data_IF_319211517169
#
_entry.id   IF_319211517169
#
_cell.length_a   1.000
_cell.length_b   1.000
_cell.length_c   1.000
_cell.angle_alpha   90.00
_cell.angle_beta   90.00
_cell.angle_gamma   90.00
#
_symmetry.space_group_name_H-M   'P 1'
#
loop_
_entity.id
_entity.type
_entity.pdbx_description
1 polymer ?
#
# COMPACT_ATOMS: atom_id res chain seq x y z
N UNK A 1 57.48 19.42 31.94
CA UNK A 1 56.60 19.35 30.55
C UNK A 1 55.81 18.72 30.15
N UNK A 2 54.41 18.30 30.29
CA UNK A 2 53.13 18.06 29.68
C UNK A 2 52.96 18.13 28.87
N UNK A 3 53.06 17.25 28.09
CA UNK A 3 52.37 16.86 26.16
C UNK A 3 50.77 16.66 26.63
N UNK A 4 50.17 17.72 25.64
CA UNK A 4 48.55 17.65 25.64
C UNK A 4 48.67 16.63 24.39
N UNK A 5 48.33 15.51 24.29
CA UNK A 5 48.14 15.00 22.97
C UNK A 5 46.50 15.10 22.32
N UNK A 6 46.09 16.35 21.78
CA UNK A 6 45.02 16.33 20.81
C UNK A 6 44.60 15.54 20.66
N UNK A 7 43.63 14.60 20.36
CA UNK A 7 42.57 13.98 19.82
C UNK A 7 41.56 14.64 18.93
N UNK A 8 41.74 14.64 17.24
CA UNK A 8 40.58 14.97 16.20
C UNK A 8 39.78 13.35 16.43
N UNK A 9 38.81 13.90 16.22
CA UNK A 9 37.88 13.11 16.28
C UNK A 9 37.27 13.62 14.98
N UNK A 10 37.22 12.37 14.27
CA UNK A 10 36.61 12.72 12.72
C UNK A 10 35.30 12.04 13.23
N UNK A 11 34.59 12.90 12.76
CA UNK A 11 32.95 13.00 12.31
C UNK A 11 33.00 12.24 11.27
N UNK A 12 32.43 11.33 10.76
CA UNK A 12 32.07 11.13 9.35
C UNK A 12 30.63 11.17 9.33
N UNK A 13 30.68 11.98 8.93
CA UNK A 13 28.76 12.37 8.20
C UNK A 13 28.61 11.87 7.26
N UNK A 14 27.74 10.73 7.81
CA UNK A 14 27.21 9.47 6.70
C UNK A 14 25.56 10.37 6.05
N UNK A 15 26.25 11.14 5.39
CA UNK A 15 24.80 11.88 4.49
C UNK A 15 24.68 11.22 3.31
N UNK A 16 23.59 10.26 3.43
CA UNK A 16 22.96 9.60 1.98
C UNK A 16 23.38 10.54 0.83
N UNK A 17 23.48 10.57 -0.14
CA UNK A 17 22.86 11.69 -1.12
C UNK A 17 21.40 11.59 -1.70
N UNK A 18 21.00 13.40 -1.49
CA UNK A 18 19.42 12.91 -2.01
C UNK A 18 19.41 12.08 -3.05
N UNK A 19 18.62 11.25 -3.15
CA UNK A 19 17.78 10.13 -4.44
C UNK A 19 16.84 11.44 -4.88
N UNK A 20 17.27 11.58 -6.58
CA UNK A 20 16.74 12.27 -7.06
C UNK A 20 15.21 11.36 -7.58
N UNK A 21 14.47 12.28 -8.06
CA UNK A 21 13.33 11.36 -8.36
C UNK A 21 13.72 10.33 -9.47
N UNK A 22 13.72 9.44 -9.46
CA UNK A 22 13.48 8.32 -10.15
C UNK A 22 11.91 8.29 -10.61
N UNK A 23 12.09 8.93 -11.83
CA UNK A 23 10.63 8.41 -12.57
C UNK A 23 10.71 7.48 -13.23
N UNK A 24 9.89 6.86 -12.70
CA UNK A 24 9.91 5.41 -13.81
C UNK A 24 9.32 5.65 -15.15
N UNK A 25 9.67 4.70 -16.00
CA UNK A 25 9.06 5.17 -17.50
C UNK A 25 7.07 4.69 -17.38
N UNK A 26 6.02 5.06 -17.94
CA UNK A 26 4.88 5.46 -17.97
C UNK A 26 4.73 4.01 -17.73
N UNK A 27 4.97 3.60 -18.55
CA UNK A 27 4.97 1.46 -18.86
C UNK A 27 5.20 0.84 -17.84
N UNK A 28 6.09 0.86 -17.08
CA UNK A 28 6.68 0.29 -15.76
C UNK A 28 5.18 0.96 -14.57
N UNK A 29 4.91 1.86 -14.56
CA UNK A 29 4.15 2.27 -13.30
C UNK A 29 2.94 1.81 -13.93
N UNK A 30 2.69 1.33 -15.21
CA UNK A 30 1.22 1.00 -15.75
C UNK A 30 1.06 -0.90 -15.05
N UNK A 31 2.42 -1.11 -15.14
CA UNK A 31 2.45 -2.79 -14.71
C UNK A 31 2.46 -3.02 -13.17
N UNK A 32 3.21 -1.77 -12.30
CA UNK A 32 2.98 -1.96 -10.79
C UNK A 32 1.51 -1.71 -10.73
N UNK A 33 0.44 -1.00 -11.42
CA UNK A 33 -0.80 -0.74 -10.49
C UNK A 33 -1.63 -1.86 -11.19
N UNK A 34 -1.06 -2.62 -11.74
CA UNK A 34 -1.94 -3.72 -12.44
C UNK A 34 -2.75 -4.59 -11.78
N UNK A 35 -1.83 -5.13 -10.66
CA UNK A 35 -2.21 -6.24 -9.97
C UNK A 35 -3.08 -4.96 -8.87
N UNK A 36 -2.58 -4.14 -8.37
CA UNK A 36 -3.92 -3.21 -7.50
C UNK A 36 -4.86 -3.15 -8.10
N UNK A 37 -4.99 -2.67 -9.35
CA UNK A 37 -6.23 -2.66 -10.31
C UNK A 37 -7.04 -3.75 -10.20
N UNK A 38 -6.38 -5.15 -10.00
CA UNK A 38 -7.18 -6.46 -10.64
C UNK A 38 -7.59 -6.67 -8.79
N UNK A 39 -6.94 -6.43 -8.19
CA UNK A 39 -7.53 -6.72 -6.74
C UNK A 39 -8.30 -5.78 -6.21
N UNK A 40 -8.80 -4.51 -6.66
CA UNK A 40 -9.90 -3.70 -6.37
C UNK A 40 -11.06 -4.15 -7.73
N UNK A 41 -10.78 -4.15 -8.64
CA UNK A 41 -12.12 -5.37 -9.44
C UNK A 41 -12.83 -6.58 -8.75
N UNK A 42 -11.39 -7.00 -8.16
CA UNK A 42 -11.97 -8.43 -7.38
C UNK A 42 -12.65 -8.67 -6.25
N UNK A 43 -12.52 -6.80 -5.14
CA UNK A 43 -13.10 -6.35 -4.36
C UNK A 43 -14.46 -5.99 -4.73
N UNK A 44 -15.22 -4.88 -6.12
CA UNK A 44 -16.10 -5.28 -6.17
C UNK A 44 -17.03 -6.08 -6.76
N UNK A 45 -16.93 -7.09 -7.19
CA UNK A 45 -17.70 -8.99 -7.34
C UNK A 45 -17.76 -9.42 -6.00
N UNK A 46 -16.60 -8.98 -4.88
CA UNK A 46 -16.34 -9.83 -3.33
C UNK A 46 -16.11 -11.30 -4.14
N UNK A 47 -14.66 -11.05 -4.57
CA UNK A 47 -14.01 -12.21 -5.43
C UNK A 47 -12.54 -12.49 -4.80
N UNK A 48 -12.48 -13.25 -3.38
CA UNK A 48 -11.74 -13.36 -2.24
C UNK A 48 -10.23 -14.34 -3.29
N UNK A 49 -11.02 -15.22 -4.52
CA UNK A 49 -9.98 -15.99 -4.90
C UNK A 49 -9.24 -15.21 -6.30
N UNK A 50 -9.70 -13.98 -6.85
CA UNK A 50 -9.28 -13.58 -7.42
C UNK A 50 -8.10 -12.52 -7.18
N UNK A 51 -8.84 -12.20 -5.52
CA UNK A 51 -7.78 -11.50 -5.19
C UNK A 51 -6.25 -11.91 -4.30
N UNK A 52 -6.43 -13.26 -4.21
CA UNK A 52 -5.50 -14.12 -4.20
C UNK A 52 -4.19 -14.05 -5.11
N UNK A 53 -4.28 -14.61 -6.14
CA UNK A 53 -4.31 -14.29 -7.72
C UNK A 53 -3.12 -12.92 -7.87
N UNK A 54 -3.28 -11.75 -7.24
CA UNK A 54 -2.51 -10.82 -7.23
C UNK A 54 -1.83 -10.00 -6.06
N UNK A 55 -1.78 -11.41 -4.82
CA UNK A 55 -0.72 -11.09 -3.78
C UNK A 55 -0.02 -12.41 -3.35
N UNK A 56 1.01 -11.62 -2.67
CA UNK A 56 1.80 -13.19 -1.79
C UNK A 56 1.07 -13.41 -0.69
N UNK A 57 1.11 -15.06 -0.60
CA UNK A 57 0.37 -15.69 0.49
C UNK A 57 0.88 -14.93 1.75
N UNK A 58 2.13 -14.69 1.90
CA UNK A 58 3.27 -14.78 3.32
C UNK A 58 2.39 -13.26 3.29
N UNK A 59 1.80 -12.36 2.84
CA UNK A 59 1.94 -10.92 2.76
C UNK A 59 0.76 -10.36 3.57
N UNK A 60 1.00 -9.10 4.21
CA UNK A 60 0.03 -8.92 5.43
C UNK A 60 -1.17 -7.98 4.51
N UNK A 61 -2.28 -7.45 5.04
CA UNK A 61 -3.49 -6.21 5.12
C UNK A 61 -3.31 -6.00 6.81
N UNK A 62 -2.80 -4.48 6.90
CA UNK A 62 -2.73 -3.51 8.12
C UNK A 62 -3.38 -2.30 8.03
N UNK A 63 -4.46 -2.09 8.66
CA UNK A 63 -5.69 -1.30 8.60
C UNK A 63 -5.54 -0.57 9.99
N UNK A 64 -5.33 1.04 10.29
CA UNK A 64 -5.15 1.41 11.42
C UNK A 64 -6.47 2.70 10.81
N UNK A 65 -6.77 2.99 11.97
CA UNK A 65 -8.14 4.03 11.99
C UNK A 65 -9.52 3.54 12.59
N UNK A 66 -10.33 4.44 12.21
CA UNK A 66 -12.46 3.53 11.95
C UNK A 66 -12.18 3.15 10.41
N UNK A 67 -12.67 2.07 10.43
CA UNK A 67 -13.29 0.90 9.69
C UNK A 67 -14.60 1.34 9.58
N UNK A 68 -15.34 0.90 8.23
CA UNK A 68 -16.72 1.04 8.06
C UNK A 68 -17.71 0.02 8.91
N UNK A 69 -16.90 -1.45 9.62
CA UNK A 69 -17.54 -2.08 10.46
C UNK A 69 -17.84 -1.53 11.57
N UNK A 70 -17.34 -0.26 12.08
CA UNK A 70 -17.05 0.58 13.76
C UNK A 70 -16.09 0.02 13.99
N UNK A 71 -15.04 -0.70 13.40
CA UNK A 71 -14.02 -1.16 14.41
C UNK A 71 -12.43 0.10 14.70
N UNK A 72 -11.99 0.41 15.69
CA UNK A 72 -11.33 1.30 15.72
C UNK A 72 -9.52 0.56 16.31
N UNK A 73 -8.86 1.35 15.43
CA UNK A 73 -7.71 0.91 16.20
C UNK A 73 -6.38 0.43 14.94
N UNK A 74 -6.01 -0.37 15.23
CA UNK A 74 -4.84 -1.40 14.49
C UNK A 74 -5.42 -2.53 14.34
N UNK A 75 -5.61 -3.12 13.20
CA UNK A 75 -5.98 -4.31 13.59
C UNK A 75 -4.96 -4.88 11.53
N UNK A 76 -4.60 -6.19 11.95
CA UNK A 76 -3.61 -7.01 10.66
C UNK A 76 -4.33 -8.36 10.61
N UNK A 77 -4.35 -8.69 9.34
CA UNK A 77 -4.30 -9.93 8.83
C UNK A 77 -4.07 -10.11 7.63
N UNK A 78 -3.71 -11.34 7.63
CA UNK A 78 -3.14 -12.58 6.78
C UNK A 78 -4.11 -11.81 5.14
N UNK A 79 -3.89 -12.30 3.79
CA UNK A 79 -4.41 -11.94 2.71
C UNK A 79 -5.59 -13.03 2.89
N UNK A 80 -5.16 -14.49 2.91
CA UNK A 80 -5.81 -15.65 2.89
C UNK A 80 -7.21 -14.79 3.87
N UNK A 81 -6.74 -14.69 5.35
CA UNK A 81 -8.25 -13.95 6.16
C UNK A 81 -8.98 -13.08 5.49
N UNK A 82 -8.30 -11.94 4.64
CA UNK A 82 -9.05 -10.88 4.05
C UNK A 82 -9.91 -11.57 3.21
N UNK A 83 -8.86 -12.20 2.44
CA UNK A 83 -10.04 -12.73 1.33
C UNK A 83 -11.26 -13.58 1.56
N UNK A 84 -11.04 -14.31 3.06
CA UNK A 84 -11.99 -15.19 2.68
C UNK A 84 -13.28 -14.48 3.69
N UNK A 85 -12.82 -12.93 4.05
CA UNK A 85 -14.33 -12.26 4.31
C UNK A 85 -15.16 -11.74 2.81
N UNK A 86 -14.24 -11.56 1.82
CA UNK A 86 -14.92 -10.83 1.07
C UNK A 86 -16.46 -12.25 0.41
N UNK A 87 -17.21 -11.37 -0.01
CA UNK A 87 -18.58 -12.12 -0.33
C UNK A 87 -19.23 -11.57 -1.58
N UNK A 88 -20.49 -12.20 -2.42
CA UNK A 88 -20.59 -11.04 -3.41
C UNK A 88 -21.75 -9.58 -2.36
N UNK A 89 -21.77 -10.35 -1.71
CA UNK A 89 -22.66 -9.65 -0.61
C UNK A 89 -22.36 -8.67 0.38
N UNK A 90 -20.68 -8.95 0.18
CA UNK A 90 -20.21 -7.60 1.28
C UNK A 90 -19.66 -7.14 0.29
N UNK A 91 -19.21 -7.02 -1.29
CA UNK A 91 -18.77 -6.42 -2.11
C UNK A 91 -18.67 -4.75 -1.93
N UNK A 92 -17.61 -3.97 -1.91
CA UNK A 92 -17.27 -3.06 -2.00
C UNK A 92 -16.48 -2.64 -3.23
N UNK A 93 -16.66 -0.60 -3.68
CA UNK A 93 -15.48 -0.22 -4.64
C UNK A 93 -14.64 0.61 -3.84
N UNK A 94 -13.79 0.34 -4.17
CA UNK A 94 -12.25 1.20 -4.21
C UNK A 94 -11.37 1.70 -4.98
N UNK A 95 -11.42 2.74 -4.58
CA UNK A 95 -10.19 3.64 -5.79
C UNK A 95 -9.15 4.68 -5.43
N UNK A 96 -8.00 4.50 -5.87
CA UNK A 96 -7.17 5.46 -5.86
C UNK A 96 -7.10 6.56 -6.60
N UNK A 97 -6.17 7.61 -6.01
CA UNK A 97 -6.18 8.71 -7.06
C UNK A 97 -4.63 9.33 -6.91
N UNK A 98 -4.52 10.12 -7.44
CA UNK A 98 -2.86 10.28 -7.69
C UNK A 98 -1.80 9.81 -7.46
N UNK A 99 -1.47 8.57 -7.31
CA UNK A 99 -0.70 7.42 -6.58
C UNK A 99 0.71 7.85 -6.87
N UNK A 100 1.78 8.61 -5.98
CA UNK A 100 2.90 8.25 -5.95
C UNK A 100 3.35 7.00 -6.25
N UNK A 101 4.20 7.08 -7.33
CA UNK A 101 4.85 5.62 -7.36
C UNK A 101 6.72 5.45 -7.26
N UNK A 102 7.46 4.60 -6.57
CA UNK A 102 8.64 4.29 -6.08
C UNK A 102 9.03 3.04 -7.23
N UNK A 103 9.79 2.81 -8.07
CA UNK A 103 10.41 1.46 -8.52
C UNK A 103 11.96 1.44 -8.86
N UNK A 104 12.38 0.51 -7.72
CA UNK A 104 13.73 0.09 -7.96
C UNK A 104 13.99 -1.62 -8.24
N UNK A 105 14.20 -1.65 -9.49
CA UNK A 105 14.36 -3.40 -10.22
C UNK A 105 13.53 -4.10 -9.61
N UNK A 106 13.06 -4.67 -8.91
CA UNK A 106 12.14 -6.28 -8.71
C UNK A 106 11.12 -5.82 -7.51
N UNK A 107 11.37 -3.86 -7.42
CA UNK A 107 10.59 -3.39 -5.73
C UNK A 107 9.79 -2.41 -6.21
N UNK A 108 8.69 -2.15 -5.51
CA UNK A 108 8.21 -1.07 -5.94
C UNK A 108 7.33 -0.84 -4.91
N UNK A 109 7.05 0.24 -4.80
CA UNK A 109 6.00 0.84 -3.59
C UNK A 109 5.00 1.96 -4.66
N UNK A 110 3.69 2.08 -3.72
CA UNK A 110 2.58 2.49 -4.21
C UNK A 110 1.84 3.42 -2.86
N UNK A 111 1.83 4.84 -2.93
CA UNK A 111 1.37 5.74 -2.03
C UNK A 111 0.19 6.30 -2.78
N UNK A 112 -1.21 6.24 -2.17
CA UNK A 112 -2.09 6.96 -2.84
C UNK A 112 -3.39 7.12 -2.01
N UNK A 113 -4.03 8.71 -1.79
CA UNK A 113 -5.19 8.60 -1.45
C UNK A 113 -6.43 7.65 -1.47
N UNK A 114 -7.30 7.12 -1.29
CA UNK A 114 -8.11 6.22 -1.48
C UNK A 114 -9.43 6.52 -0.87
N UNK A 115 -10.82 6.58 -1.55
CA UNK A 115 -11.91 6.39 -1.37
C UNK A 115 -12.47 4.72 -1.54
N UNK A 116 -13.87 4.46 -0.42
CA UNK A 116 -14.00 3.23 -0.72
C UNK A 116 -16.03 3.40 -0.61
N UNK A 117 -16.40 2.97 -1.26
CA UNK A 117 -17.86 3.12 -1.43
C UNK A 117 -18.63 1.99 -0.97
N UNK A 118 -19.57 1.94 -0.30
CA UNK A 118 -20.21 0.54 -0.57
C UNK A 118 -22.05 1.03 -0.30
N UNK A 119 -22.68 0.27 -1.58
CA UNK A 119 -23.81 0.20 -1.55
C UNK A 119 -23.94 1.84 -2.53
N UNK A 120 -22.39 2.31 -3.19
CA UNK A 120 -22.66 3.24 -3.88
C UNK A 120 -22.53 4.94 -3.00
N UNK A 121 -22.52 4.90 -1.65
CA UNK A 121 -22.16 5.81 -0.79
C UNK A 121 -20.40 5.66 -0.41
N UNK A 122 -19.77 6.65 -0.03
CA UNK A 122 -18.94 7.02 0.64
C UNK A 122 -18.97 6.09 1.71
N UNK A 123 -17.63 5.20 1.98
CA UNK A 123 -18.05 4.48 3.12
C UNK A 123 -16.85 4.92 4.16
N UNK A 124 -15.52 5.28 3.72
CA UNK A 124 -14.18 5.36 4.31
C UNK A 124 -13.14 6.17 2.99
N UNK A 125 -12.22 6.34 3.99
CA UNK A 125 -11.04 7.07 3.25
C UNK A 125 -9.73 7.17 3.83
N UNK A 126 -8.53 6.92 3.21
CA UNK A 126 -7.47 6.84 4.05
C UNK A 126 -6.42 7.38 2.87
N UNK A 127 -5.32 6.56 3.41
CA UNK A 127 -3.92 6.17 1.98
C UNK A 127 -3.73 5.10 2.69
N UNK A 128 -3.58 4.17 1.45
CA UNK A 128 -3.01 3.69 1.28
C UNK A 128 -1.19 3.35 0.94
N UNK A 129 -0.86 2.14 0.96
CA UNK A 129 0.79 2.33 1.13
C UNK A 129 0.52 0.57 0.75
N UNK A 130 1.58 0.25 -0.70
CA UNK A 130 1.39 -0.67 -1.21
C UNK A 130 2.93 -1.16 -1.40
N UNK A 131 3.77 -2.47 -0.83
CA UNK A 131 4.83 -3.17 -1.21
C UNK A 131 4.38 -4.14 -2.70
N UNK A 132 5.29 -3.61 -3.29
CA UNK A 132 4.69 -4.65 -4.50
C UNK A 132 6.65 -5.09 -4.82
N UNK A 133 6.88 -6.49 -5.39
CA UNK A 133 7.44 -7.29 -5.71
C UNK A 133 7.24 -8.12 -6.68
N UNK A 134 8.51 -7.88 -7.96
CA UNK A 134 8.19 -8.84 -9.45
C UNK A 134 8.87 -9.62 -9.05
N UNK A 135 8.21 -11.20 -9.46
CA UNK A 135 8.63 -12.45 -9.44
C UNK A 135 8.45 -13.30 -10.96
N UNK A 136 9.46 -13.43 -11.46
CA UNK A 136 8.86 -14.10 -12.97
C UNK A 136 8.51 -13.55 -14.04
N UNK A 137 8.91 -12.33 -14.00
CA UNK A 137 8.31 -10.91 -14.97
C UNK A 137 6.66 -10.71 -14.58
N UNK A 138 6.44 -10.94 -12.99
CA UNK A 138 4.93 -10.81 -12.20
C UNK A 138 4.62 -9.63 -11.13
N UNK A 139 4.43 -8.88 -11.32
CA UNK A 139 4.53 -7.60 -10.14
C UNK A 139 3.00 -8.44 -9.34
N UNK A 140 3.51 -8.58 -7.89
CA UNK A 140 2.45 -9.23 -7.15
C UNK A 140 2.53 -8.32 -5.85
N UNK A 141 1.19 -8.08 -5.15
CA UNK A 141 1.39 -7.16 -3.58
C UNK A 141 1.54 -8.00 -2.82
N UNK A 142 2.98 -7.26 -1.99
CA UNK A 142 3.44 -8.02 -1.09
C UNK A 142 2.77 -7.86 0.33
N UNK A 143 2.35 -6.59 0.47
CA UNK A 143 1.81 -5.92 1.58
C UNK A 143 1.01 -4.20 1.16
N UNK A 144 -0.12 -4.54 2.01
CA UNK A 144 -1.19 -3.46 2.15
C UNK A 144 -1.33 -2.75 3.82
N UNK A 145 -0.92 -1.86 3.99
CA UNK A 145 -0.94 -1.25 4.72
C UNK A 145 -1.78 0.01 4.74
N UNK A 146 -3.10 0.77 5.04
CA UNK A 146 -3.75 1.71 5.36
C UNK A 146 -4.43 2.60 6.56
N UNK A 147 -4.04 3.76 6.26
CA UNK A 147 -4.99 5.06 7.05
C UNK A 147 -6.75 4.26 6.79
N UNK A 148 -7.50 4.97 8.26
CA UNK A 148 -9.09 4.24 7.46
C UNK A 148 -9.97 5.48 8.21
N UNK A 149 -10.75 6.34 7.55
CA UNK A 149 -11.21 7.35 8.46
C UNK A 149 -12.62 7.28 8.02
N UNK A 150 -13.86 7.17 8.35
CA UNK A 150 -15.27 7.03 7.50
C UNK A 150 -15.98 8.55 8.17
N UNK A 151 -15.43 9.55 8.37
CA UNK A 151 -16.03 10.56 8.22
C UNK A 151 -14.90 11.96 7.29
N UNK A 152 -15.64 13.23 7.09
CA UNK A 152 -14.75 13.57 6.43
C UNK A 152 -13.68 13.21 5.14
N UNK A 153 -14.74 12.62 4.13
CA UNK A 153 -14.17 11.97 3.26
C UNK A 153 -14.88 12.74 1.52
N UNK A 154 -13.75 12.90 0.84
CA UNK A 154 -14.10 13.43 -0.27
C UNK A 154 -15.46 12.83 -0.91
N UNK A 155 -16.35 13.86 -1.24
CA UNK A 155 -17.94 13.04 -1.69
C UNK A 155 -18.72 12.57 -0.52
N UNK A 156 -18.53 12.83 0.74
CA UNK A 156 -19.74 12.90 1.53
C UNK A 156 -20.06 14.00 1.84
#
# INVERSE_FOLDING_TARGET
MLSMIAALALQATNSLPPAGPISAPAFEEAEVLAPINAAFAAFERGDGAAVLAQVYPEGRVTAVGTLPSGFSGLRQSSFTEFAAKLTPAGAFRERITNPAIEIDGDVALVWAPFVVEIGGKVASCGYDHFDLVRQNGAWKIMNITFSSRTTGCPGQ
#
